data_IF_277826517072
#
_entry.id   IF_277826517072
#
_cell.length_a   1.000
_cell.length_b   1.000
_cell.length_c   1.000
_cell.angle_alpha   90.00
_cell.angle_beta   90.00
_cell.angle_gamma   90.00
#
_symmetry.space_group_name_H-M   'P 1'
#
loop_
_entity.id
_entity.type
_entity.pdbx_description
1 polymer ?
#
# COMPACT_ATOMS: atom_id res chain seq x y z
N UNK A 1 44.11 31.88 24.11
CA UNK A 1 42.59 32.10 23.62
C UNK A 1 42.29 31.82 22.35
N UNK A 2 42.97 31.48 21.68
CA UNK A 2 42.53 30.84 20.16
C UNK A 2 41.40 29.62 19.97
N UNK A 3 42.51 28.70 21.17
CA UNK A 3 41.98 27.52 20.66
C UNK A 3 40.53 26.87 21.41
N UNK A 4 39.99 28.29 21.79
CA UNK A 4 38.76 27.75 22.29
C UNK A 4 37.60 28.06 21.85
N UNK A 5 37.83 29.52 20.59
CA UNK A 5 36.98 29.84 19.58
C UNK A 5 36.58 28.76 18.34
N UNK A 6 37.51 28.05 17.78
CA UNK A 6 37.33 27.12 16.92
C UNK A 6 36.87 25.98 17.27
N UNK A 7 36.77 25.32 18.80
CA UNK A 7 35.65 24.43 19.22
C UNK A 7 34.37 24.80 18.89
N UNK A 8 34.14 25.90 19.27
CA UNK A 8 32.80 26.28 19.31
C UNK A 8 31.80 26.72 17.88
N UNK A 9 32.68 26.71 17.10
CA UNK A 9 32.15 27.07 15.94
C UNK A 9 31.97 25.51 14.84
N UNK A 10 32.89 24.74 15.37
CA UNK A 10 32.28 23.25 15.13
C UNK A 10 30.93 22.75 15.69
N UNK A 11 30.70 23.02 16.53
CA UNK A 11 29.67 22.53 17.58
C UNK A 11 28.32 22.99 16.60
N UNK A 12 28.05 24.32 16.51
CA UNK A 12 26.92 25.31 15.39
C UNK A 12 26.76 24.79 14.75
N UNK A 13 27.96 24.28 13.53
CA UNK A 13 27.47 23.46 12.22
C UNK A 13 26.84 22.48 12.24
N UNK A 14 27.04 21.36 13.27
CA UNK A 14 26.46 19.95 13.58
C UNK A 14 25.32 19.98 13.43
N UNK A 15 24.45 21.15 14.47
CA UNK A 15 23.42 21.46 14.51
C UNK A 15 22.00 21.86 13.84
N UNK A 16 22.90 22.19 12.32
CA UNK A 16 21.84 22.63 10.67
C UNK A 16 21.43 21.28 10.37
N UNK A 17 22.55 20.20 10.31
CA UNK A 17 21.68 19.28 9.22
C UNK A 17 21.14 17.77 9.63
N UNK A 18 20.17 18.47 11.11
CA UNK A 18 19.36 17.83 11.27
C UNK A 18 17.77 17.43 11.27
N UNK A 19 17.38 18.41 10.35
CA UNK A 19 15.85 18.69 9.69
C UNK A 19 16.19 18.86 8.31
N UNK A 20 15.56 18.41 7.69
CA UNK A 20 14.33 17.37 7.61
C UNK A 20 13.96 16.56 6.36
N UNK A 21 14.28 15.29 6.99
CA UNK A 21 14.33 13.72 6.41
C UNK A 21 12.37 13.78 6.58
N UNK A 22 11.57 13.74 7.46
CA UNK A 22 10.46 13.26 7.79
C UNK A 22 9.47 14.36 6.49
N UNK A 23 9.87 15.96 6.80
CA UNK A 23 8.72 16.46 5.81
C UNK A 23 9.26 16.59 4.59
N UNK A 24 10.32 15.88 3.76
CA UNK A 24 10.08 15.25 2.46
C UNK A 24 9.60 14.14 2.50
N UNK A 25 9.60 13.01 3.28
CA UNK A 25 8.71 11.78 3.22
C UNK A 25 7.25 12.51 3.39
N UNK A 26 6.51 13.18 3.91
CA UNK A 26 5.33 13.27 4.26
C UNK A 26 4.55 14.47 3.17
N UNK A 27 5.68 15.31 2.46
CA UNK A 27 4.91 15.60 0.76
C UNK A 27 5.32 14.51 -0.58
N UNK A 28 5.76 13.55 -0.16
CA UNK A 28 5.53 12.49 -0.71
C UNK A 28 4.54 11.59 -0.85
N UNK A 29 4.70 11.12 0.17
CA UNK A 29 3.22 10.17 0.53
C UNK A 29 2.19 11.03 0.63
N UNK A 30 1.96 12.84 0.47
CA UNK A 30 0.98 13.17 -0.20
C UNK A 30 0.60 13.20 -1.72
N UNK A 31 1.33 13.71 -1.86
CA UNK A 31 1.62 13.43 -3.58
C UNK A 31 1.16 12.61 -4.42
N UNK A 32 1.37 11.44 -3.70
CA UNK A 32 1.16 10.02 -4.16
C UNK A 32 -0.26 9.64 -3.99
N UNK A 33 -1.02 9.78 -2.58
CA UNK A 33 -2.10 9.58 -2.52
C UNK A 33 -3.34 10.63 -3.42
N UNK A 34 -2.19 11.89 -3.56
CA UNK A 34 -3.45 12.45 -4.75
C UNK A 34 -3.24 12.44 -5.64
N UNK A 35 -2.66 11.35 -6.35
CA UNK A 35 -2.39 11.09 -7.58
C UNK A 35 -3.37 9.41 -7.57
N UNK A 36 -3.27 8.53 -6.31
CA UNK A 36 -3.92 7.76 -6.23
C UNK A 36 -5.52 8.24 -6.12
N UNK A 37 -6.18 9.36 -5.56
CA UNK A 37 -7.19 9.60 -5.63
C UNK A 37 -7.60 9.97 -7.32
N UNK A 38 -6.74 10.58 -8.15
CA UNK A 38 -7.06 11.04 -9.49
C UNK A 38 -7.17 9.19 -10.15
N UNK A 39 -6.64 8.33 -10.11
CA UNK A 39 -7.10 7.37 -9.92
C UNK A 39 -7.97 6.24 -9.96
N UNK A 40 -8.94 6.88 -8.95
CA UNK A 40 -9.91 6.57 -8.07
C UNK A 40 -9.48 5.60 -7.13
N UNK A 41 -8.47 5.31 -6.65
CA UNK A 41 -7.90 4.16 -5.73
C UNK A 41 -8.16 4.39 -4.51
N UNK A 42 -7.55 5.82 -4.06
CA UNK A 42 -8.33 6.48 -2.24
C UNK A 42 -9.63 7.50 -3.05
N UNK A 43 -10.05 7.10 -1.61
CA UNK A 43 -11.53 8.11 -1.96
C UNK A 43 -11.09 9.88 -1.47
N UNK A 44 -11.50 10.86 -1.88
CA UNK A 44 -11.45 12.27 -1.84
C UNK A 44 -11.67 12.39 -0.29
N UNK A 45 -10.68 12.64 0.44
CA UNK A 45 -10.71 12.73 1.46
C UNK A 45 -9.94 14.42 2.04
N UNK A 46 -10.19 15.61 2.34
CA UNK A 46 -8.93 16.55 2.39
C UNK A 46 -8.77 16.41 3.85
N UNK A 47 -8.95 15.80 4.47
CA UNK A 47 -9.15 15.89 5.93
C UNK A 47 -7.84 13.99 6.58
N UNK A 48 -7.69 13.35 5.32
CA UNK A 48 -7.00 12.17 5.62
C UNK A 48 -5.55 12.16 6.36
N UNK A 49 -5.53 11.07 7.50
CA UNK A 49 -4.40 11.89 8.24
C UNK A 49 -3.56 10.36 7.13
N UNK A 50 -2.30 10.84 6.59
CA UNK A 50 -1.59 9.76 6.28
C UNK A 50 -0.85 9.26 7.42
N UNK A 51 -0.31 9.73 8.28
CA UNK A 51 0.19 9.16 9.73
C UNK A 51 -0.43 8.71 10.55
N UNK A 52 -1.90 8.42 10.78
CA UNK A 52 -2.46 7.66 11.34
C UNK A 52 -2.44 5.99 11.15
N UNK A 53 -2.37 5.12 12.17
CA UNK A 53 -2.14 3.31 11.82
C UNK A 53 -3.19 2.98 10.83
N UNK A 54 -2.34 2.55 9.85
CA UNK A 54 -3.49 1.28 8.84
C UNK A 54 -4.04 0.30 9.62
N UNK A 55 -5.23 0.40 9.10
CA UNK A 55 -6.33 -0.78 9.68
C UNK A 55 -6.26 -1.90 8.78
N UNK A 56 -6.71 -3.60 8.81
CA UNK A 56 -7.07 -3.92 7.81
C UNK A 56 -8.18 -4.29 7.18
N UNK A 57 -9.04 -3.28 7.78
CA UNK A 57 -9.98 -3.15 6.87
C UNK A 57 -9.90 -1.98 5.59
N UNK A 58 -8.89 -0.82 6.27
CA UNK A 58 -8.51 -0.45 5.18
C UNK A 58 -7.92 -0.87 3.74
N UNK A 59 -7.01 -2.12 4.28
CA UNK A 59 -6.22 -2.24 3.65
C UNK A 59 -6.95 -3.09 2.55
N UNK A 60 -8.01 -3.70 3.18
CA UNK A 60 -9.11 -5.09 1.97
C UNK A 60 -9.55 -4.27 0.81
N UNK A 61 -10.10 -2.99 1.46
CA UNK A 61 -10.46 -1.85 0.96
C UNK A 61 -9.71 -1.70 -0.59
N UNK A 62 -8.93 -1.56 -0.33
CA UNK A 62 -7.67 -1.00 -1.41
C UNK A 62 -6.85 -1.84 -1.73
N UNK A 63 -6.70 -2.70 -1.39
CA UNK A 63 -6.25 -4.09 -2.05
C UNK A 63 -7.43 -4.67 -3.36
N UNK A 64 -8.33 -4.37 -2.91
CA UNK A 64 -9.72 -4.67 -4.04
C UNK A 64 -10.12 -3.85 -4.87
N UNK A 65 -9.32 -2.33 -4.43
CA UNK A 65 -9.83 -1.33 -5.54
C UNK A 65 -8.16 -1.65 -6.84
N UNK A 66 -7.15 -1.70 -5.89
CA UNK A 66 -5.85 -1.81 -7.08
C UNK A 66 -5.99 -3.01 -7.61
N UNK A 67 -6.85 -4.03 -7.51
CA UNK A 67 -7.12 -4.82 -8.48
C UNK A 67 -8.19 -5.27 -9.80
N UNK A 68 -9.10 -3.48 -9.13
CA UNK A 68 -10.23 -3.64 -9.88
C UNK A 68 -11.48 -4.14 -10.08
N UNK A 69 -11.29 -4.97 -8.84
CA UNK A 69 -12.53 -5.86 -8.13
C UNK A 69 -13.60 -5.25 -8.23
N UNK A 70 -13.85 -3.50 -7.60
CA UNK A 70 -15.10 -2.75 -7.41
C UNK A 70 -15.86 -2.60 -8.26
N UNK A 71 -14.77 -3.00 -9.77
CA UNK A 71 -15.84 -2.48 -11.45
C UNK A 71 -16.30 -3.83 -11.90
N UNK A 72 -15.84 -5.06 -10.82
CA UNK A 72 -16.64 -6.65 -11.25
C UNK A 72 -16.48 -7.13 -9.71
N UNK A 73 -17.71 -6.65 -8.87
CA UNK A 73 -17.91 -7.17 -7.72
C UNK A 73 -18.21 -8.73 -7.64
N UNK A 74 -17.65 -9.41 -8.18
CA UNK A 74 -17.81 -10.96 -8.42
C UNK A 74 -17.90 -11.81 -6.99
N UNK A 75 -18.99 -11.51 -6.15
CA UNK A 75 -19.38 -12.35 -5.00
C UNK A 75 -20.21 -13.28 -4.93
N UNK A 76 -20.31 -13.34 -5.75
CA UNK A 76 -21.70 -14.45 -5.81
C UNK A 76 -21.89 -15.03 -5.15
N UNK A 77 -22.62 -14.35 -4.10
CA UNK A 77 -22.99 -14.86 -2.56
C UNK A 77 -21.81 -15.18 -1.53
N UNK A 78 -20.98 -15.20 -2.21
CA UNK A 78 -19.70 -15.75 -1.26
C UNK A 78 -19.46 -14.51 -0.10
N UNK A 79 -19.73 -15.58 1.25
CA UNK A 79 -19.87 -14.92 2.58
C UNK A 79 -18.32 -15.70 3.51
N UNK A 80 -17.12 -14.68 3.24
CA UNK A 80 -16.23 -15.17 4.51
C UNK A 80 -16.09 -15.24 5.87
N UNK A 81 -17.42 -15.39 6.15
CA UNK A 81 -17.48 -16.00 7.56
C UNK A 81 -17.72 -14.89 8.72
N UNK A 82 -16.85 -13.83 8.10
CA UNK A 82 -16.33 -12.61 9.39
C UNK A 82 -17.72 -12.24 10.07
N UNK A 83 -17.93 -12.03 11.14
CA UNK A 83 -18.89 -11.73 11.97
C UNK A 83 -18.57 -9.98 12.45
N UNK A 84 -17.54 -9.36 12.38
CA UNK A 84 -16.67 -8.67 12.74
C UNK A 84 -16.43 -7.20 11.82
N UNK A 85 -17.02 -7.78 10.01
CA UNK A 85 -16.45 -6.56 9.59
C UNK A 85 -17.54 -5.46 8.85
N UNK A 86 -17.06 -4.05 9.74
CA UNK A 86 -18.60 -3.53 9.01
C UNK A 86 -18.36 -3.12 7.51
N UNK A 87 -20.43 -2.66 7.40
CA UNK A 87 -20.59 -2.60 6.61
C UNK A 87 -19.73 -2.12 5.18
N UNK A 88 -19.31 -1.10 5.38
CA UNK A 88 -18.67 -0.16 4.40
C UNK A 88 -16.87 -1.38 3.54
N UNK A 89 -16.47 -2.06 4.60
CA UNK A 89 -15.46 -3.28 4.21
C UNK A 89 -15.86 -4.31 3.84
N UNK A 90 -17.49 -4.79 3.75
CA UNK A 90 -17.73 -6.16 3.99
C UNK A 90 -17.72 -6.81 2.68
N UNK A 91 -17.63 -6.03 1.38
CA UNK A 91 -17.42 -6.65 0.21
C UNK A 91 -16.11 -6.85 -0.50
N UNK A 92 -15.46 -5.85 0.42
CA UNK A 92 -14.27 -6.23 -0.49
C UNK A 92 -13.04 -6.80 0.95
N UNK A 93 -13.54 -7.43 1.85
CA UNK A 93 -13.26 -8.23 3.00
C UNK A 93 -13.35 -9.79 1.97
N UNK A 94 -15.18 -9.98 1.80
CA UNK A 94 -15.38 -11.06 1.22
C UNK A 94 -14.90 -11.33 -0.15
N UNK A 95 -14.22 -10.23 -0.80
CA UNK A 95 -13.63 -10.37 -2.16
C UNK A 95 -12.48 -11.16 -2.23
N UNK A 96 -11.50 -10.06 -1.41
CA UNK A 96 -10.36 -10.58 -1.36
C UNK A 96 -9.93 -11.78 -0.51
N UNK A 97 -11.08 -12.34 0.48
CA UNK A 97 -10.79 -13.49 1.10
C UNK A 97 -10.95 -14.67 -0.31
N UNK A 98 -12.08 -14.72 -0.56
CA UNK A 98 -12.58 -15.61 -1.76
C UNK A 98 -11.37 -15.47 -2.93
N UNK A 99 -10.43 -14.99 -3.12
CA UNK A 99 -9.25 -14.58 -3.85
C UNK A 99 -8.36 -15.42 -2.96
N UNK A 100 -8.25 -15.83 -1.72
CA UNK A 100 -7.01 -15.96 -1.28
C UNK A 100 -6.39 -15.11 -0.59
N UNK A 101 -6.38 -13.74 -1.22
CA UNK A 101 -5.61 -12.24 -0.88
C UNK A 101 -5.56 -12.34 0.61
N UNK A 102 -6.16 -12.03 1.51
CA UNK A 102 -6.46 -12.15 3.16
C UNK A 102 -7.11 -13.19 3.48
N UNK A 103 -6.45 -14.13 4.79
CA UNK A 103 -7.09 -14.15 5.98
C UNK A 103 -7.72 -13.57 7.04
N UNK A 104 -8.89 -13.98 7.91
CA UNK A 104 -9.06 -13.66 9.08
C UNK A 104 -8.24 -14.42 9.83
N UNK A 105 -7.94 -13.54 11.37
CA UNK A 105 -7.56 -13.41 12.71
C UNK A 105 -7.95 -15.15 13.01
N UNK A 106 -9.06 -15.19 12.79
CA UNK A 106 -9.77 -16.85 12.98
C UNK A 106 -10.89 -17.58 12.03
N UNK A 107 -11.67 -18.19 11.93
CA UNK A 107 -12.45 -18.75 10.64
C UNK A 107 -13.60 -17.75 11.28
N UNK A 108 -13.80 -16.90 11.92
CA UNK A 108 -15.24 -15.90 11.90
C UNK A 108 -15.04 -14.66 12.55
N UNK A 109 -13.56 -14.27 12.25
CA UNK A 109 -13.23 -12.70 13.18
C UNK A 109 -12.04 -12.55 11.86
N UNK A 110 -12.40 -11.19 11.32
CA UNK A 110 -11.06 -10.82 10.49
C UNK A 110 -10.42 -9.53 11.00
N UNK A 111 -10.66 -9.12 12.50
CA UNK A 111 -9.90 -7.85 12.77
C UNK A 111 -9.85 -6.70 12.07
N UNK A 112 -11.34 -6.31 11.65
CA UNK A 112 -11.39 -4.93 10.80
C UNK A 112 -10.30 -3.38 11.48
N UNK A 113 -10.55 -3.30 12.52
CA UNK A 113 -9.74 -2.14 13.51
C UNK A 113 -8.06 -2.78 13.80
N UNK A 114 -7.86 -3.90 13.68
CA UNK A 114 -6.41 -4.22 13.61
C UNK A 114 -5.54 -3.54 13.35
N UNK A 115 -4.19 -3.05 13.55
CA UNK A 115 -3.37 -2.63 12.88
C UNK A 115 -2.27 -3.33 12.08
N UNK A 116 -2.36 -2.90 10.83
CA UNK A 116 -1.60 -3.60 9.71
C UNK A 116 0.02 -3.66 9.80
N UNK A 117 0.93 -4.43 10.47
CA UNK A 117 2.20 -4.45 9.68
C UNK A 117 2.55 -5.24 8.73
N UNK A 118 3.87 -4.59 8.00
CA UNK A 118 4.37 -4.41 6.68
C UNK A 118 4.63 -6.18 5.94
N UNK A 119 4.95 -6.74 6.64
CA UNK A 119 4.47 -8.35 6.16
C UNK A 119 3.40 -9.18 6.05
N UNK A 120 2.38 -8.49 6.53
CA UNK A 120 0.92 -9.13 6.53
C UNK A 120 -0.04 -7.86 5.16
N UNK A 121 0.84 -6.18 5.00
CA UNK A 121 0.19 -6.07 3.81
C UNK A 121 1.08 -6.24 2.73
N UNK A 122 2.55 -6.65 2.84
CA UNK A 122 2.85 -7.42 1.89
C UNK A 122 2.94 -8.69 0.96
N UNK A 123 2.49 -9.29 2.00
CA UNK A 123 1.73 -10.76 1.87
C UNK A 123 0.36 -10.41 1.26
N UNK A 124 -0.52 -9.61 1.37
CA UNK A 124 -1.57 -9.43 0.55
C UNK A 124 -1.36 -8.85 -0.69
N UNK A 125 -0.44 -8.02 -1.20
CA UNK A 125 -0.42 -7.44 -2.35
C UNK A 125 0.59 -8.50 -2.95
N UNK A 126 1.29 -9.32 -2.82
CA UNK A 126 1.92 -10.48 -3.00
C UNK A 126 1.14 -11.09 -3.60
N UNK A 127 0.25 -11.57 -2.62
CA UNK A 127 -1.13 -12.78 -3.35
C UNK A 127 -1.68 -12.13 -4.26
N UNK A 128 -2.11 -10.96 -4.19
CA UNK A 128 -3.04 -10.29 -5.03
C UNK A 128 -2.18 -10.28 -6.47
N UNK A 129 -0.57 -10.00 -6.78
CA UNK A 129 0.05 -10.04 -8.02
C UNK A 129 0.36 -11.22 -8.26
N UNK A 130 -0.63 -12.45 -7.61
CA UNK A 130 0.19 -14.02 -8.36
C UNK A 130 0.97 -14.56 -7.30
N UNK A 131 1.84 -13.88 -6.68
CA UNK A 131 2.92 -14.90 -5.90
C UNK A 131 2.16 -15.45 -4.81
N UNK A 132 2.80 -16.84 -4.03
CA UNK A 132 1.65 -17.82 -2.85
C UNK A 132 2.36 -18.12 -2.35
N UNK A 133 2.80 -17.81 -0.94
CA UNK A 133 3.37 -18.38 0.22
C UNK A 133 3.19 -19.69 0.43
N UNK A 134 1.92 -20.39 -0.37
CA UNK A 134 1.59 -22.01 -0.28
C UNK A 134 2.58 -22.48 -0.61
N UNK A 135 2.82 -22.48 -2.70
CA UNK A 135 3.95 -22.81 -2.96
C UNK A 135 5.49 -22.54 -3.16
N UNK A 136 5.40 -21.47 -2.11
CA UNK A 136 7.33 -21.45 -1.77
C UNK A 136 7.47 -19.91 -2.34
N UNK A 137 6.87 -19.28 -2.54
CA UNK A 137 7.56 -18.23 -3.82
C UNK A 137 8.29 -17.11 -2.72
N UNK A 138 7.33 -16.82 -1.82
CA UNK A 138 8.05 -16.11 -0.28
C UNK A 138 7.60 -16.77 1.20
N UNK A 139 7.92 -16.20 2.22
CA UNK A 139 7.42 -16.60 3.16
C UNK A 139 6.65 -15.21 4.24
N UNK A 140 5.61 -16.11 4.96
CA UNK A 140 5.12 -14.71 5.32
C UNK A 140 5.60 -13.64 5.99
N UNK A 141 6.58 -14.17 7.19
CA UNK A 141 7.62 -13.47 7.85
C UNK A 141 8.64 -12.69 7.84
N UNK A 142 8.91 -12.94 6.26
CA UNK A 142 9.55 -12.65 5.51
C UNK A 142 9.40 -11.07 4.20
N UNK A 143 7.94 -11.20 4.10
CA UNK A 143 6.55 -10.70 2.57
C UNK A 143 7.42 -8.96 2.52
N UNK A 144 7.92 -8.74 3.47
CA UNK A 144 8.18 -6.92 3.21
C UNK A 144 9.20 -6.95 2.65
N UNK A 145 10.46 -7.46 2.80
CA UNK A 145 11.59 -8.23 2.61
C UNK A 145 11.85 -8.69 0.98
N UNK A 146 11.35 -9.68 0.86
CA UNK A 146 10.64 -10.36 -0.39
C UNK A 146 10.37 -9.24 -1.36
N UNK A 147 8.62 -8.28 -1.01
CA UNK A 147 8.55 -7.40 -1.81
C UNK A 147 9.44 -6.36 -1.96
N UNK A 148 9.86 -5.61 -1.31
CA UNK A 148 11.59 -4.58 -1.53
C UNK A 148 12.31 -5.53 -2.19
N UNK A 149 12.92 -6.73 -2.33
CA UNK A 149 13.97 -7.38 -3.32
C UNK A 149 13.55 -7.38 -4.19
N UNK A 150 12.07 -7.81 -4.78
CA UNK A 150 11.59 -7.95 -6.44
C UNK A 150 11.40 -6.27 -6.83
N UNK A 151 11.23 -5.28 -5.97
CA UNK A 151 11.11 -4.63 -6.61
C UNK A 151 9.64 -3.68 -6.58
N UNK A 152 8.70 -4.35 -5.50
CA UNK A 152 7.45 -4.07 -5.42
C UNK A 152 7.25 -2.57 -4.90
N UNK A 153 7.47 -2.69 -3.89
CA UNK A 153 8.15 -1.46 -2.82
C UNK A 153 9.48 -0.95 -3.18
N UNK A 154 9.59 0.63 -3.43
CA UNK A 154 10.47 1.69 -3.15
C UNK A 154 11.22 1.80 -1.83
N UNK A 155 11.05 0.78 -1.10
CA UNK A 155 11.41 0.68 0.36
C UNK A 155 11.04 -0.32 0.91
N UNK A 156 12.53 -0.96 1.95
CA UNK A 156 11.67 -1.97 2.67
C UNK A 156 10.50 -1.06 3.36
N UNK A 157 9.57 -1.83 3.59
CA UNK A 157 8.30 -1.36 5.10
C UNK A 157 8.69 -1.99 6.44
N UNK A 158 8.53 -1.59 7.08
CA UNK A 158 8.83 -2.07 8.57
C UNK A 158 7.84 -1.87 9.33
N UNK A 159 7.44 -2.68 10.42
CA UNK A 159 6.58 -2.40 11.76
C UNK A 159 5.62 -2.05 11.82
N UNK A 160 4.60 -1.35 12.27
CA UNK A 160 3.25 -1.10 11.70
C UNK A 160 3.26 -0.04 10.84
N UNK A 161 2.42 -0.30 9.62
CA UNK A 161 1.93 0.63 8.76
C UNK A 161 1.48 1.92 9.45
N UNK A 162 1.61 3.35 8.48
CA UNK A 162 0.68 4.06 8.79
C UNK A 162 -0.25 4.09 7.02
N UNK A 163 -0.96 4.83 7.12
CA UNK A 163 -1.75 4.99 5.49
C UNK A 163 -1.14 5.62 4.83
N UNK A 164 -0.26 6.59 4.85
CA UNK A 164 1.06 7.15 4.19
C UNK A 164 1.54 6.00 3.26
N UNK A 165 2.08 5.18 3.81
CA UNK A 165 2.67 3.93 3.88
C UNK A 165 2.12 2.89 2.53
N UNK A 166 0.71 2.97 2.80
CA UNK A 166 -0.15 1.97 2.21
C UNK A 166 -0.30 3.03 0.90
N UNK A 167 -0.21 4.08 1.24
CA UNK A 167 -0.91 5.03 -0.59
C UNK A 167 0.87 5.00 -1.04
N UNK A 168 1.74 4.70 -0.77
CA UNK A 168 3.35 4.91 -1.24
C UNK A 168 3.40 3.74 -2.10
N UNK A 169 3.04 2.78 -0.82
CA UNK A 169 3.46 0.71 -1.53
C UNK A 169 2.22 0.42 -2.57
N UNK A 170 0.80 0.87 -2.85
CA UNK A 170 0.11 0.89 -3.83
C UNK A 170 0.57 1.86 -5.24
N UNK A 171 0.74 3.48 -4.69
CA UNK A 171 1.77 4.04 -6.15
C UNK A 171 3.04 3.37 -6.84
N UNK A 172 3.71 2.47 -6.05
CA UNK A 172 5.05 1.80 -6.48
C UNK A 172 4.36 0.73 -6.83
N UNK A 173 3.33 -0.05 -6.62
CA UNK A 173 2.71 -1.19 -7.30
C UNK A 173 2.24 -0.94 -8.51
N UNK A 174 1.67 0.35 -8.81
CA UNK A 174 0.54 0.40 -10.48
C UNK A 174 1.92 0.03 -11.34
N UNK A 175 3.39 0.43 -11.34
CA UNK A 175 3.92 -0.20 -12.49
C UNK A 175 4.84 -1.78 -12.13
N UNK A 176 4.21 -2.37 -11.39
CA UNK A 176 4.97 -3.60 -10.82
C UNK A 176 3.97 -4.51 -11.71
N UNK A 177 4.66 -5.44 -12.50
CA UNK A 177 3.81 -7.07 -13.82
C UNK A 177 3.77 -7.43 -12.70
N UNK A 178 1.71 -8.05 -12.60
CA UNK A 178 1.45 -9.49 -12.55
C UNK A 178 2.58 -11.01 -12.53
N UNK A 179 2.53 -11.45 -11.40
CA UNK A 179 3.72 -12.56 -11.71
C UNK A 179 3.64 -13.51 -12.72
N UNK A 180 4.85 -13.88 -13.89
CA UNK A 180 4.87 -14.14 -14.87
C UNK A 180 4.34 -13.84 -16.13
N UNK A 181 3.71 -12.81 -15.98
CA UNK A 181 3.46 -11.68 -16.90
C UNK A 181 4.10 -10.24 -17.50
N UNK A 182 3.70 -9.82 -18.31
CA UNK A 182 4.10 -8.42 -18.67
C UNK A 182 3.11 -7.11 -18.57
N UNK A 183 1.55 -7.71 -17.69
CA UNK A 183 0.79 -6.37 -17.72
C UNK A 183 0.78 -5.96 -15.89
N UNK A 184 1.39 -4.53 -16.07
CA UNK A 184 1.33 -4.07 -14.97
C UNK A 184 0.00 -3.74 -14.50
N UNK A 185 -0.14 -3.68 -13.06
CA UNK A 185 -1.26 -3.01 -12.28
C UNK A 185 -1.70 -2.20 -13.00
N UNK A 186 -1.12 -1.08 -13.61
CA UNK A 186 -1.54 0.34 -14.09
C UNK A 186 -2.35 -0.20 -15.04
N UNK A 187 -1.88 -1.44 -16.39
CA UNK A 187 -2.26 -1.15 -17.84
C UNK A 187 -3.61 -2.10 -17.11
N UNK A 188 -3.67 -2.94 -16.57
CA UNK A 188 -4.91 -3.77 -15.79
C UNK A 188 -5.69 -3.29 -15.40
N UNK A 189 -5.38 -2.17 -14.57
CA UNK A 189 -6.76 -0.52 -14.10
C UNK A 189 -7.20 0.08 -15.15
N UNK A 190 -6.62 0.11 -16.22
CA UNK A 190 -7.21 0.56 -17.36
C UNK A 190 -7.46 -0.06 -18.42
N UNK A 191 -7.50 -1.27 -18.79
CA UNK A 191 -8.53 -2.61 -19.74
C UNK A 191 -9.62 -2.73 -18.65
N UNK A 192 -9.80 -2.58 -16.85
CA UNK A 192 -11.11 -2.29 -17.09
C UNK A 192 -11.49 -1.16 -16.40
N UNK A 193 -11.23 0.23 -16.91
CA UNK A 193 -11.84 1.04 -16.95
C UNK A 193 -12.06 1.88 -15.42
N UNK A 194 -11.07 0.83 -14.65
CA UNK A 194 -10.91 1.97 -13.59
C UNK A 194 -10.31 2.93 -13.18
N UNK A 195 -9.64 3.39 -14.37
CA UNK A 195 -8.73 4.64 -14.27
C UNK A 195 -8.60 5.03 -15.74
N UNK A 196 -8.24 6.20 -16.35
CA UNK A 196 -8.13 6.33 -18.17
C UNK A 196 -6.51 6.55 -18.49
N UNK A 197 -6.59 6.49 -19.55
CA UNK A 197 -4.80 6.57 -19.91
C UNK A 197 -4.26 8.05 -19.72
N UNK A 198 -5.50 8.91 -19.80
CA UNK A 198 -5.48 10.42 -20.11
C UNK A 198 -5.29 10.88 -19.12
N UNK A 199 -5.88 10.22 -17.55
CA UNK A 199 -5.14 10.33 -15.51
C UNK A 199 -4.10 9.98 -15.90
N UNK A 200 -3.54 8.57 -16.09
CA UNK A 200 -2.02 7.86 -16.54
C UNK A 200 -1.31 8.84 -16.63
N UNK A 201 -1.20 9.26 -17.81
CA UNK A 201 -0.57 10.09 -18.53
C UNK A 201 0.03 12.08 -17.97
N UNK A 202 -1.29 12.24 -17.43
CA UNK A 202 -1.24 13.69 -16.80
C UNK A 202 -0.43 12.78 -15.25
N UNK A 203 -0.53 11.87 -14.94
CA UNK A 203 0.31 11.76 -13.51
C UNK A 203 1.90 11.36 -14.12
N UNK A 204 2.02 11.09 -15.16
CA UNK A 204 3.72 10.85 -15.98
C UNK A 204 3.73 9.24 -15.43
N UNK A 205 2.54 8.13 -15.43
CA UNK A 205 2.92 7.33 -14.84
C UNK A 205 2.98 5.90 -16.53
N UNK A 206 2.62 7.38 -17.60
CA UNK A 206 2.72 6.27 -18.65
C UNK A 206 4.12 6.36 -19.66
N UNK A 207 5.17 6.94 -19.19
CA UNK A 207 5.79 7.98 -19.80
C UNK A 207 7.80 7.18 -18.85
N UNK A 208 7.64 6.03 -18.39
CA UNK A 208 8.68 5.71 -17.11
C UNK A 208 9.10 4.88 -18.47
#
# INVERSE_FOLDING_TARGET
MKKRLLSALCAVMLLICAVPMASAQTGDAARRADALTVLHLLSEDPGRDLTAPATRAQAAVLLVRLAGGEKKPDTDGWFAGFRDVPDWARTAANYANRRGWISGVSNVQFDPNGHLNADAWCAMLLRMLGYSDKTGDFEISDAAAFAWRIGLTGRQLIGILSVGDLAESIYDALDFCYKGTETTVLSRLMDLGVCTASAANALGLLNK
#
